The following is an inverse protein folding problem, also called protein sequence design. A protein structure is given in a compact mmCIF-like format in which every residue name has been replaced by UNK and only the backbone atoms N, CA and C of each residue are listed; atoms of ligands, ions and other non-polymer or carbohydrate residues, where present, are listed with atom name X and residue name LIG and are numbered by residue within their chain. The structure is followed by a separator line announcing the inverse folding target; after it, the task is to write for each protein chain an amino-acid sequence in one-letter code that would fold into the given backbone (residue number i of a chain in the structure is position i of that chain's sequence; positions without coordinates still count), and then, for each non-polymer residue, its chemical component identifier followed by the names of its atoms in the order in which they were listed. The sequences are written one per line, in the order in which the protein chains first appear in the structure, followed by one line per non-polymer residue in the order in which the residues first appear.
data_IF_836247850735
#
_entry.id   IF_836247850735
#
_cell.length_a   1.000
_cell.length_b   1.000
_cell.length_c   1.000
_cell.angle_alpha   90.00
_cell.angle_beta   90.00
_cell.angle_gamma   90.00
#
_symmetry.space_group_name_H-M   'P 1'
#
loop_
_entity.id
_entity.type
_entity.pdbx_description
1 polymer ?
#
# COMPACT_ATOMS: atom_id res chain seq x y z
N UNK A 1 12.50 -46.77 11.23
CA UNK A 1 11.56 -46.55 11.79
C UNK A 1 10.84 -45.76 10.78
N UNK A 2 9.82 -45.86 10.33
CA UNK A 2 9.10 -44.83 9.17
C UNK A 2 8.23 -44.33 10.53
N UNK A 3 7.46 -42.96 10.47
CA UNK A 3 6.71 -42.56 11.01
C UNK A 3 6.08 -41.56 9.63
N UNK A 4 4.67 -41.70 9.19
CA UNK A 4 3.81 -40.78 8.56
C UNK A 4 3.39 -39.56 8.90
N UNK A 5 4.13 -38.66 7.84
CA UNK A 5 3.06 -37.47 7.94
C UNK A 5 1.61 -37.25 7.46
N UNK A 6 0.86 -37.01 8.32
CA UNK A 6 -0.82 -36.44 8.02
C UNK A 6 -1.00 -35.13 7.29
N UNK A 7 -1.02 -35.45 5.94
CA UNK A 7 -1.72 -33.67 5.37
C UNK A 7 -2.68 -33.55 6.10
N UNK A 8 -3.49 -32.88 6.52
CA UNK A 8 -4.81 -32.39 6.92
C UNK A 8 -4.76 -31.44 5.94
N UNK A 9 -5.86 -31.50 5.13
CA UNK A 9 -6.18 -30.59 4.23
C UNK A 9 -7.41 -30.07 4.81
N UNK A 10 -7.47 -28.91 4.89
CA UNK A 10 -9.04 -28.02 5.02
C UNK A 10 -9.42 -27.14 4.34
N UNK A 11 -9.70 -28.07 3.68
CA UNK A 11 -10.56 -27.04 2.34
C UNK A 11 -11.95 -27.29 2.78
N UNK A 12 -12.40 -25.62 3.48
CA UNK A 12 -13.72 -25.09 3.67
C UNK A 12 -14.21 -24.39 2.37
N UNK A 13 -15.49 -24.90 1.89
CA UNK A 13 -16.28 -24.33 0.47
C UNK A 13 -16.87 -23.50 0.94
N UNK A 14 -16.63 -21.92 0.81
CA UNK A 14 -17.24 -20.79 1.02
C UNK A 14 -18.34 -20.59 0.24
N UNK A 15 -19.64 -21.09 0.69
CA UNK A 15 -20.73 -21.29 -0.50
C UNK A 15 -21.21 -19.87 -0.22
N UNK A 16 -20.97 -19.01 -1.50
CA UNK A 16 -21.69 -17.41 -1.98
C UNK A 16 -22.95 -17.88 -2.35
N UNK A 17 -23.83 -17.65 -1.89
CA UNK A 17 -25.61 -17.09 -2.61
C UNK A 17 -25.45 -16.37 -2.81
N UNK A 18 -25.50 -16.59 -4.71
CA UNK A 18 -26.12 -15.27 -5.31
C UNK A 18 -27.60 -15.39 -5.23
N UNK A 19 -28.57 -14.16 -5.05
CA UNK A 19 -29.60 -14.49 -4.92
C UNK A 19 -29.91 -13.87 -6.47
N UNK A 20 -30.82 -14.02 -7.00
CA UNK A 20 -31.00 -13.30 -8.49
C UNK A 20 -31.92 -11.73 -7.76
N UNK A 21 -31.47 -11.13 -8.25
CA UNK A 21 -32.58 -9.74 -7.82
C UNK A 21 -33.26 -9.42 -9.58
N UNK A 22 -34.72 -9.92 -9.23
CA UNK A 22 -35.35 -9.30 -10.17
C UNK A 22 -35.99 -8.47 -10.29
N UNK A 23 -35.53 -7.37 -10.99
CA UNK A 23 -36.27 -6.27 -11.22
C UNK A 23 -37.05 -6.64 -12.94
N UNK A 24 -38.77 -6.45 -12.51
CA UNK A 24 -40.02 -6.85 -13.89
C UNK A 24 -40.03 -5.72 -14.29
N UNK A 25 -39.97 -5.66 -15.90
CA UNK A 25 -40.28 -4.66 -16.45
C UNK A 25 -41.63 -4.74 -16.92
N UNK A 26 -42.88 -4.53 -16.53
CA UNK A 26 -44.11 -4.89 -17.35
C UNK A 26 -43.61 -4.33 -18.73
N UNK A 27 -43.81 -5.15 -19.50
CA UNK A 27 -44.53 -4.34 -21.30
C UNK A 27 -45.99 -4.28 -21.40
N UNK A 28 -46.54 -3.23 -21.27
CA UNK A 28 -47.91 -2.78 -21.86
C UNK A 28 -47.89 -3.12 -23.12
N UNK A 29 -48.86 -3.90 -23.62
CA UNK A 29 -49.01 -4.02 -25.02
C UNK A 29 -49.81 -3.28 -25.53
N UNK A 30 -49.99 -2.62 -26.79
CA UNK A 30 -50.65 -1.72 -26.87
C UNK A 30 -51.05 -2.36 -28.76
N UNK A 31 -51.68 -2.93 -28.73
CA UNK A 31 -52.15 -3.08 -30.29
C UNK A 31 -52.21 -2.26 -31.53
N UNK A 32 -52.28 -1.83 -31.93
CA UNK A 32 -52.41 -1.01 -33.52
C UNK A 32 -53.26 -1.64 -34.71
N UNK A 33 -54.57 -1.82 -33.91
CA UNK A 33 -55.01 -2.27 -35.22
C UNK A 33 -55.16 -1.65 -36.82
N UNK A 34 -54.85 -1.97 -37.91
CA UNK A 34 -54.44 -1.91 -39.38
C UNK A 34 -55.51 -2.09 -39.66
N UNK A 35 -56.68 -0.65 -40.78
CA UNK A 35 -57.70 -0.79 -41.08
C UNK A 35 -57.63 -1.07 -42.76
N UNK A 36 -58.45 -2.10 -43.10
CA UNK A 36 -58.70 -2.93 -44.25
C UNK A 36 -59.92 -2.34 -44.78
N UNK A 37 -59.41 -1.60 -46.39
CA UNK A 37 -60.44 -1.34 -47.10
C UNK A 37 -59.34 -1.48 -48.48
N UNK A 38 -59.74 -2.29 -49.47
CA UNK A 38 -60.62 -2.79 -50.75
C UNK A 38 -60.73 -1.47 -51.66
N UNK A 39 -60.50 -1.09 -53.08
CA UNK A 39 -61.06 -1.83 -54.08
C UNK A 39 -60.00 -1.05 -55.66
N UNK A 40 -60.15 -2.24 -56.23
CA UNK A 40 -60.09 -2.07 -57.44
C UNK A 40 -59.60 -1.34 -58.55
N UNK A 41 -59.18 -0.48 -59.15
CA UNK A 41 -59.19 -0.74 -60.60
C UNK A 41 -58.00 -0.19 -61.76
N UNK A 42 -58.15 -1.07 -62.70
CA UNK A 42 -57.59 -1.19 -63.77
C UNK A 42 -58.03 -0.51 -65.02
N UNK A 43 -58.13 0.33 -66.28
CA UNK A 43 -57.02 -0.12 -67.16
C UNK A 43 -56.22 0.64 -67.41
N UNK A 44 -55.24 0.78 -68.66
CA UNK A 44 -55.02 1.49 -69.66
C UNK A 44 -53.58 1.13 -70.20
N UNK A 45 -53.30 0.41 -71.20
CA UNK A 45 -52.04 0.47 -71.82
C UNK A 45 -50.92 2.05 -71.88
N UNK A 46 -50.29 1.99 -72.08
CA UNK A 46 -49.03 2.90 -72.87
C UNK A 46 -47.85 2.93 -72.55
N UNK A 47 -47.22 2.20 -73.45
CA UNK A 47 -45.53 1.75 -73.64
C UNK A 47 -44.72 3.00 -73.36
N UNK A 48 -43.60 2.69 -72.55
CA UNK A 48 -42.31 3.07 -73.12
C UNK A 48 -41.28 2.31 -72.61
N UNK A 49 -40.37 1.40 -73.71
CA UNK A 49 -39.65 0.95 -73.82
C UNK A 49 -37.94 2.20 -72.86
N UNK A 50 -37.30 2.10 -72.43
CA UNK A 50 -36.14 3.33 -71.82
C UNK A 50 -35.95 3.24 -70.79
N UNK A 51 -34.35 2.54 -70.41
CA UNK A 51 -33.59 2.78 -69.16
C UNK A 51 -33.73 1.90 -68.23
N UNK A 52 -33.19 0.36 -69.01
CA UNK A 52 -32.84 -1.08 -68.03
C UNK A 52 -30.85 -0.73 -67.81
N UNK A 53 -30.57 0.63 -68.47
CA UNK A 53 -28.80 0.87 -68.21
C UNK A 53 -28.19 1.09 -67.16
N UNK A 54 -29.41 2.23 -66.53
CA UNK A 54 -28.89 3.10 -65.00
C UNK A 54 -28.65 2.18 -64.12
N UNK A 55 -29.11 0.94 -63.64
CA UNK A 55 -29.65 0.54 -62.30
C UNK A 55 -28.09 -0.54 -61.80
N UNK A 56 -27.62 -1.22 -63.38
CA UNK A 56 -26.19 -1.52 -62.89
C UNK A 56 -25.42 -1.69 -62.07
N UNK A 57 -24.64 0.06 -62.44
CA UNK A 57 -23.52 0.46 -61.58
C UNK A 57 -24.31 1.08 -60.16
N UNK A 58 -24.98 1.47 -59.50
CA UNK A 58 -25.50 1.41 -58.43
C UNK A 58 -25.25 0.25 -57.88
N UNK A 59 -26.02 -0.78 -57.80
CA UNK A 59 -26.01 -1.89 -57.29
C UNK A 59 -24.88 -2.55 -56.86
N UNK A 60 -23.66 -2.32 -57.67
CA UNK A 60 -22.05 -2.81 -57.39
C UNK A 60 -21.12 -1.34 -56.63
N UNK A 61 -22.14 -0.25 -56.32
CA UNK A 61 -21.59 0.95 -55.36
C UNK A 61 -21.90 0.33 -54.25
N UNK A 62 -23.33 -0.14 -53.93
CA UNK A 62 -24.31 -0.73 -52.68
C UNK A 62 -23.45 -1.90 -52.17
N UNK A 63 -22.56 -2.47 -53.00
CA UNK A 63 -22.09 -3.93 -52.53
C UNK A 63 -20.64 -3.52 -51.72
N UNK A 64 -20.07 -2.24 -52.65
CA UNK A 64 -18.43 -2.08 -52.35
C UNK A 64 -19.05 -1.31 -51.49
N UNK A 65 -19.76 -0.42 -50.42
CA UNK A 65 -20.54 0.10 -49.67
C UNK A 65 -20.33 -1.07 -48.36
N UNK A 66 -21.87 -1.85 -48.82
CA UNK A 66 -21.91 -2.93 -48.00
C UNK A 66 -20.19 -4.10 -47.08
N UNK A 67 -19.35 -4.22 -48.48
CA UNK A 67 -18.24 -4.77 -47.65
C UNK A 67 -17.21 -4.40 -47.30
N UNK A 68 -17.60 -3.10 -47.33
CA UNK A 68 -16.57 -1.82 -46.91
C UNK A 68 -17.43 -2.08 -45.00
N UNK A 69 -18.43 -1.32 -45.02
CA UNK A 69 -19.20 -1.63 -43.44
C UNK A 69 -19.17 -3.06 -42.93
N UNK A 70 -18.92 -3.93 -43.64
CA UNK A 70 -18.70 -5.18 -43.23
C UNK A 70 -17.19 -5.37 -42.65
N UNK A 71 -16.10 -4.58 -43.77
CA UNK A 71 -15.11 -5.01 -42.96
C UNK A 71 -14.88 -4.25 -41.97
N UNK A 72 -14.89 -2.67 -41.93
CA UNK A 72 -15.02 -2.02 -40.32
C UNK A 72 -15.61 -2.33 -39.50
N UNK A 73 -16.80 -3.05 -39.62
CA UNK A 73 -17.10 -4.09 -38.15
C UNK A 73 -16.62 -5.46 -37.70
N UNK A 74 -16.44 -6.04 -38.52
CA UNK A 74 -15.04 -7.32 -38.77
C UNK A 74 -13.93 -6.64 -38.10
N UNK A 75 -13.27 -5.42 -38.42
CA UNK A 75 -11.81 -4.79 -38.02
C UNK A 75 -12.31 -4.58 -36.27
N UNK A 76 -13.36 -3.64 -35.95
CA UNK A 76 -13.90 -3.21 -34.75
C UNK A 76 -13.51 -4.14 -33.65
N UNK A 77 -14.19 -5.55 -34.09
CA UNK A 77 -14.67 -6.99 -32.79
C UNK A 77 -13.30 -7.16 -32.92
N UNK A 78 -12.19 -7.57 -33.65
CA UNK A 78 -10.80 -7.88 -33.92
C UNK A 78 -10.20 -7.03 -32.93
N UNK A 79 -10.49 -5.97 -32.75
CA UNK A 79 -9.52 -5.03 -32.09
C UNK A 79 -10.25 -5.00 -30.60
N UNK A 80 -11.17 -5.20 -30.77
CA UNK A 80 -12.28 -5.03 -29.26
C UNK A 80 -11.74 -6.54 -28.59
N UNK A 81 -11.46 -7.94 -29.02
CA UNK A 81 -11.30 -8.72 -28.91
C UNK A 81 -10.17 -9.05 -28.35
N UNK A 82 -8.93 -8.16 -28.73
CA UNK A 82 -7.66 -8.13 -28.64
C UNK A 82 -7.47 -7.63 -27.45
N UNK A 83 -8.07 -6.33 -27.17
CA UNK A 83 -7.87 -5.26 -26.04
C UNK A 83 -8.93 -5.97 -24.67
N UNK A 84 -9.95 -6.65 -24.84
CA UNK A 84 -10.31 -7.86 -23.78
C UNK A 84 -9.48 -8.85 -23.26
N UNK A 85 -8.50 -9.98 -24.47
CA UNK A 85 -7.61 -10.64 -23.85
C UNK A 85 -6.60 -9.81 -23.12
N UNK A 86 -5.82 -8.94 -23.98
CA UNK A 86 -4.61 -8.41 -23.38
C UNK A 86 -5.47 -7.90 -21.96
N UNK A 87 -6.16 -7.58 -20.96
CA UNK A 87 -7.23 -7.11 -20.17
C UNK A 87 -7.29 -8.20 -19.19
N UNK A 88 -7.63 -9.51 -19.59
CA UNK A 88 -8.01 -10.39 -19.21
C UNK A 88 -6.89 -11.21 -18.62
N UNK A 89 -5.57 -11.17 -19.79
CA UNK A 89 -4.36 -11.69 -19.31
C UNK A 89 -3.87 -11.15 -17.79
N UNK A 90 -3.80 -9.35 -18.13
CA UNK A 90 -2.89 -9.02 -16.55
C UNK A 90 -3.87 -8.92 -15.59
N UNK A 91 -5.21 -9.10 -15.76
CA UNK A 91 -5.77 -9.41 -14.58
C UNK A 91 -5.43 -10.89 -14.21
N UNK A 92 -5.32 -11.80 -14.67
CA UNK A 92 -4.74 -13.33 -14.43
C UNK A 92 -3.73 -12.92 -13.80
N UNK A 93 -2.94 -12.69 -14.78
CA UNK A 93 -1.11 -12.07 -13.31
C UNK A 93 -1.23 -11.71 -12.35
N UNK A 94 -1.82 -10.72 -12.46
CA UNK A 94 -2.10 -9.75 -10.98
C UNK A 94 -2.59 -10.66 -9.77
N UNK A 95 -3.85 -12.02 -9.69
CA UNK A 95 -4.60 -12.24 -9.06
C UNK A 95 -2.99 -13.66 -8.92
N UNK A 96 -1.94 -13.83 -10.05
CA UNK A 96 -1.65 -15.58 -9.62
C UNK A 96 -0.03 -14.36 -8.54
N UNK A 97 0.27 -13.43 -8.94
CA UNK A 97 1.10 -12.31 -8.24
C UNK A 97 0.57 -12.23 -6.51
N UNK A 98 -0.62 -12.02 -6.60
CA UNK A 98 -1.34 -11.84 -5.49
C UNK A 98 -1.37 -13.21 -4.40
N UNK A 99 -1.30 -13.99 -5.42
CA UNK A 99 -1.87 -15.59 -4.67
C UNK A 99 0.24 -15.89 -4.12
N UNK A 100 1.15 -15.73 -5.00
CA UNK A 100 2.62 -15.67 -4.30
C UNK A 100 2.76 -14.32 -3.15
N UNK A 101 2.21 -13.62 -3.17
CA UNK A 101 2.81 -12.61 -2.70
C UNK A 101 2.02 -12.83 -0.98
N UNK A 102 0.53 -13.87 -1.20
CA UNK A 102 -0.16 -14.12 0.35
C UNK A 102 0.77 -15.69 0.67
N UNK A 103 0.94 -16.42 -0.40
CA UNK A 103 2.16 -17.32 -0.01
C UNK A 103 3.25 -17.03 0.68
N UNK A 104 3.99 -15.86 0.62
CA UNK A 104 4.90 -15.64 1.32
C UNK A 104 5.06 -14.61 2.54
N UNK A 105 3.27 -13.95 2.80
CA UNK A 105 2.47 -13.66 3.67
C UNK A 105 2.43 -14.42 4.76
N UNK A 106 2.15 -15.82 4.57
CA UNK A 106 1.84 -17.02 5.29
C UNK A 106 3.29 -17.87 5.97
N UNK A 107 4.16 -17.62 4.68
CA UNK A 107 5.50 -17.95 5.78
C UNK A 107 5.93 -17.04 6.49
N UNK A 108 6.31 -15.62 6.20
CA UNK A 108 6.65 -14.72 7.28
C UNK A 108 5.61 -14.18 8.44
N UNK A 109 4.55 -14.99 8.22
CA UNK A 109 3.35 -14.70 9.57
C UNK A 109 3.93 -16.46 10.70
N UNK A 110 4.80 -17.41 10.19
CA UNK A 110 5.47 -18.45 10.60
C UNK A 110 6.93 -17.77 12.01
N UNK A 111 6.16 -17.99 12.99
CA UNK A 111 7.36 -17.46 14.11
C UNK A 111 8.59 -18.23 14.05
N UNK A 112 8.46 -19.24 13.60
CA UNK A 112 9.83 -20.35 13.20
C UNK A 112 10.88 -19.84 12.39
N UNK A 113 10.43 -19.12 11.50
CA UNK A 113 11.15 -18.73 10.48
C UNK A 113 11.85 -17.37 10.80
N UNK A 114 13.32 -17.62 10.69
CA UNK A 114 13.90 -16.20 11.15
C UNK A 114 14.21 -15.41 9.55
N UNK A 115 14.67 -14.14 9.79
CA UNK A 115 14.85 -12.63 8.86
C UNK A 115 15.06 -13.18 7.69
N UNK A 116 15.99 -13.77 7.76
CA UNK A 116 16.62 -14.09 6.60
C UNK A 116 16.81 -15.89 6.20
N UNK A 117 15.68 -16.68 6.66
CA UNK A 117 15.22 -17.77 5.82
C UNK A 117 15.33 -18.25 4.76
N UNK A 118 16.21 -19.01 4.28
CA UNK A 118 15.95 -19.21 2.31
C UNK A 118 14.21 -19.33 2.08
N UNK A 119 13.32 -20.05 3.00
CA UNK A 119 12.22 -20.35 2.39
C UNK A 119 11.67 -18.37 2.20
N UNK A 120 12.11 -18.12 2.56
CA UNK A 120 11.18 -16.49 2.29
C UNK A 120 11.53 -16.03 0.91
N UNK A 121 12.34 -16.62 0.08
CA UNK A 121 12.36 -16.15 -1.43
C UNK A 121 12.31 -17.48 -1.78
N UNK A 122 10.93 -17.64 -2.83
CA UNK A 122 11.04 -18.90 -3.39
C UNK A 122 10.32 -18.45 -4.65
N UNK A 123 11.08 -19.42 -5.69
CA UNK A 123 10.72 -19.57 -7.32
C UNK A 123 9.78 -20.84 -7.51
N UNK A 124 8.79 -21.19 -7.52
CA UNK A 124 7.88 -22.10 -7.83
C UNK A 124 8.01 -22.54 -9.28
N UNK A 125 8.06 -21.64 -10.28
CA UNK A 125 8.41 -21.87 -11.40
C UNK A 125 8.56 -20.80 -12.22
N UNK A 126 9.12 -20.55 -13.23
CA UNK A 126 9.59 -20.14 -14.17
C UNK A 126 9.10 -18.61 -14.41
N UNK A 127 9.68 -17.78 -14.49
CA UNK A 127 8.49 -16.13 -14.23
C UNK A 127 7.65 -15.73 -13.24
N UNK A 128 7.82 -16.63 -11.98
CA UNK A 128 6.99 -16.93 -10.93
C UNK A 128 7.83 -16.83 -9.48
N UNK A 129 8.12 -15.84 -8.54
CA UNK A 129 8.39 -16.04 -7.77
C UNK A 129 7.72 -15.37 -6.82
N UNK A 130 8.46 -15.61 -5.16
CA UNK A 130 7.61 -14.38 -4.24
C UNK A 130 8.62 -14.11 -2.99
N UNK A 131 9.06 -13.27 -2.78
CA UNK A 131 10.07 -12.47 -2.01
C UNK A 131 9.51 -11.77 -0.78
N UNK A 132 9.67 -12.30 0.77
CA UNK A 132 9.76 -11.94 2.12
C UNK A 132 10.56 -10.99 2.74
N UNK A 133 10.15 -9.66 3.05
CA UNK A 133 11.16 -9.68 3.98
C UNK A 133 10.28 -9.33 5.28
N UNK A 134 10.74 -9.59 6.77
CA UNK A 134 10.61 -9.63 7.91
C UNK A 134 11.49 -8.94 8.83
N UNK A 135 10.66 -7.29 9.14
CA UNK A 135 11.42 -6.74 10.32
C UNK A 135 10.61 -6.35 11.02
N UNK A 136 11.40 -5.52 12.14
CA UNK A 136 10.55 -5.33 13.55
C UNK A 136 9.81 -3.75 13.45
N UNK A 137 8.74 -3.99 13.97
CA UNK A 137 7.73 -2.52 13.37
C UNK A 137 8.66 -1.28 14.57
N UNK A 138 9.33 -2.10 15.55
CA UNK A 138 9.50 -0.85 16.27
C UNK A 138 11.05 -0.84 15.76
N UNK A 139 11.58 -1.20 14.91
CA UNK A 139 12.58 -0.53 14.04
C UNK A 139 12.29 1.12 13.60
N UNK A 140 11.27 1.56 13.77
CA UNK A 140 11.02 2.73 13.00
C UNK A 140 10.35 3.85 14.56
N UNK A 141 10.44 4.80 14.70
CA UNK A 141 9.76 5.86 15.21
C UNK A 141 8.23 5.79 15.16
N UNK A 142 7.90 5.38 16.44
CA UNK A 142 6.36 5.39 16.48
C UNK A 142 6.41 7.13 17.01
N UNK A 143 5.41 7.59 15.71
CA UNK A 143 4.85 9.13 15.89
C UNK A 143 4.27 9.41 17.16
N UNK A 144 3.11 8.55 17.41
CA UNK A 144 2.13 9.03 18.24
C UNK A 144 3.29 8.90 19.82
N UNK A 145 3.58 7.81 19.95
CA UNK A 145 4.22 7.50 21.26
C UNK A 145 5.56 8.94 21.37
N UNK A 146 6.16 8.70 20.53
CA UNK A 146 6.94 10.08 20.58
C UNK A 146 6.31 11.27 21.14
N UNK A 147 5.39 11.74 20.09
CA UNK A 147 4.67 12.92 20.28
C UNK A 147 4.14 13.21 21.93
N UNK A 148 3.04 11.84 22.70
CA UNK A 148 2.56 11.82 23.36
C UNK A 148 3.56 11.23 24.76
N UNK A 149 4.81 11.17 24.44
CA UNK A 149 5.39 10.94 25.42
C UNK A 149 6.53 12.16 26.19
N UNK A 150 6.29 13.43 25.40
CA UNK A 150 6.88 14.50 25.48
C UNK A 150 7.96 15.20 24.99
N UNK A 151 9.07 13.88 23.90
CA UNK A 151 10.30 13.88 23.24
C UNK A 151 10.08 14.56 21.83
N UNK A 152 9.52 15.58 21.68
CA UNK A 152 9.37 16.21 20.48
C UNK A 152 10.45 16.39 19.71
N UNK A 153 11.70 16.95 20.35
CA UNK A 153 12.97 17.03 20.51
C UNK A 153 13.57 15.72 19.14
N UNK A 154 13.29 14.83 19.40
CA UNK A 154 13.44 13.75 18.46
C UNK A 154 13.02 14.08 17.10
N UNK A 155 11.78 14.47 17.05
CA UNK A 155 11.17 14.96 15.34
C UNK A 155 12.23 16.14 15.16
N UNK A 156 12.41 17.20 16.15
CA UNK A 156 13.07 17.98 15.46
C UNK A 156 14.26 18.23 14.56
N UNK A 157 15.05 17.43 15.94
CA UNK A 157 16.62 16.48 15.49
C UNK A 157 16.38 16.01 13.92
N UNK A 158 15.78 14.92 13.89
CA UNK A 158 15.23 13.87 12.65
C UNK A 158 14.81 14.96 11.61
N UNK A 159 13.99 15.64 11.62
CA UNK A 159 13.62 16.64 10.39
C UNK A 159 14.92 17.55 10.23
N UNK A 160 15.80 18.34 11.33
CA UNK A 160 16.90 18.75 10.57
C UNK A 160 17.62 18.38 10.27
N UNK A 161 18.42 16.86 10.29
CA UNK A 161 19.12 16.12 10.03
C UNK A 161 18.33 15.61 8.35
N UNK A 162 17.32 15.88 8.18
CA UNK A 162 17.00 15.92 6.97
C UNK A 162 17.00 16.77 5.67
N UNK A 163 17.10 17.85 6.41
CA UNK A 163 17.62 19.56 5.88
C UNK A 163 16.42 20.15 5.85
N UNK A 164 15.42 19.91 6.90
CA UNK A 164 15.08 21.28 7.03
C UNK A 164 15.54 22.51 8.14
N UNK A 165 15.14 23.67 8.17
CA UNK A 165 16.19 24.41 8.97
C UNK A 165 15.04 24.58 10.30
N UNK A 166 15.79 24.71 11.39
CA UNK A 166 15.61 24.75 12.19
C UNK A 166 14.08 24.89 12.99
N UNK A 167 13.26 26.40 12.57
CA UNK A 167 12.61 26.95 12.54
C UNK A 167 11.62 25.84 11.65
N UNK A 168 11.69 25.35 10.58
CA UNK A 168 10.52 24.58 9.81
C UNK A 168 10.59 23.03 10.58
N UNK A 169 11.24 22.62 10.98
CA UNK A 169 11.93 21.44 12.11
C UNK A 169 11.21 21.76 13.15
N UNK A 170 11.06 22.70 14.12
CA UNK A 170 10.27 23.05 15.01
C UNK A 170 9.00 23.35 14.47
N UNK A 171 8.61 23.82 13.62
CA UNK A 171 7.12 24.30 13.53
C UNK A 171 6.31 22.89 13.05
N UNK A 172 6.91 21.84 11.98
CA UNK A 172 6.28 20.84 11.32
C UNK A 172 5.85 19.88 13.00
N UNK A 173 7.10 19.71 14.17
CA UNK A 173 6.67 18.81 15.27
C UNK A 173 5.76 19.71 16.05
N UNK A 174 5.83 20.90 16.29
CA UNK A 174 4.91 21.69 17.29
C UNK A 174 3.31 21.11 16.05
N UNK A 175 3.34 21.34 14.83
CA UNK A 175 1.65 21.08 14.27
C UNK A 175 1.42 19.90 14.33
N UNK A 176 2.58 18.75 14.34
CA UNK A 176 2.31 17.40 14.84
C UNK A 176 1.83 16.79 15.90
N UNK A 177 2.05 17.78 17.34
CA UNK A 177 1.86 17.12 18.58
C UNK A 177 0.21 18.38 18.78
N UNK A 178 0.27 19.14 18.23
CA UNK A 178 -0.83 20.38 18.43
C UNK A 178 -2.37 19.62 17.52
N UNK A 179 -2.14 18.96 16.68
CA UNK A 179 -2.99 18.14 15.89
C UNK A 179 -3.73 16.74 16.71
N UNK A 180 -2.98 16.27 17.42
CA UNK A 180 -3.05 15.26 18.39
C UNK A 180 -3.72 15.46 19.59
N UNK A 181 -3.30 16.50 19.74
CA UNK A 181 -3.31 17.20 21.49
C UNK A 181 -4.98 17.81 21.57
N UNK A 182 -5.81 17.51 22.71
CA UNK A 182 -7.07 18.11 23.06
C UNK A 182 -6.15 19.62 23.38
N UNK A 183 -7.28 20.71 23.59
CA UNK A 183 -7.27 21.71 24.11
C UNK A 183 -7.05 23.10 23.41
N UNK A 184 -7.28 24.49 23.70
CA UNK A 184 -6.69 25.36 22.89
C UNK A 184 -5.20 26.48 23.04
N UNK A 185 -4.55 25.32 24.00
CA UNK A 185 -3.34 26.05 23.87
C UNK A 185 -2.59 25.21 22.60
N UNK A 186 -2.26 25.79 21.87
CA UNK A 186 -0.94 25.98 21.04
C UNK A 186 0.22 25.96 21.50
N UNK A 187 1.48 25.03 20.71
CA UNK A 187 2.64 25.01 21.03
C UNK A 187 3.09 26.37 20.24
N UNK A 188 4.45 26.68 20.76
CA UNK A 188 5.26 27.96 20.02
C UNK A 188 5.09 28.27 18.95
N UNK A 189 5.28 26.88 18.15
CA UNK A 189 5.52 27.37 16.38
C UNK A 189 4.48 26.48 16.08
N UNK A 190 3.39 25.97 16.51
CA UNK A 190 2.39 24.96 16.24
C UNK A 190 0.54 25.62 15.57
N UNK A 191 0.11 24.97 15.33
CA UNK A 191 -0.87 25.01 14.79
C UNK A 191 -2.26 24.50 14.99
N UNK A 192 -3.42 25.80 15.67
CA UNK A 192 -5.05 24.43 16.21
C UNK A 192 -5.59 25.26 15.34
N UNK A 193 -7.29 24.35 14.98
CA UNK A 193 -8.17 25.20 14.03
C UNK A 193 -8.22 26.08 13.61
N UNK A 194 -8.12 26.86 14.34
CA UNK A 194 -8.33 28.21 14.03
C UNK A 194 -7.08 28.98 13.19
N UNK A 195 -5.54 28.59 13.03
CA UNK A 195 -4.93 28.79 12.28
C UNK A 195 -4.91 28.22 10.78
N UNK A 196 -5.69 26.27 10.90
CA UNK A 196 -6.23 26.03 9.65
C UNK A 196 -7.08 26.55 9.24
N UNK A 197 -8.09 26.93 9.96
CA UNK A 197 -9.10 28.24 9.11
C UNK A 197 -8.57 29.49 8.50
N UNK A 198 -7.77 30.11 9.37
CA UNK A 198 -6.92 31.56 8.66
C UNK A 198 -6.27 31.21 7.30
N UNK A 199 -5.67 30.18 7.20
CA UNK A 199 -4.84 29.30 6.51
C UNK A 199 -5.67 28.78 5.13
N UNK A 200 -7.31 28.41 5.27
CA UNK A 200 -8.30 28.57 4.45
C UNK A 200 -8.44 27.21 4.00
N UNK A 201 -7.23 26.29 4.79
CA UNK A 201 -7.00 24.58 5.10
C UNK A 201 -8.61 23.98 4.99
N UNK A 202 -9.25 22.86 4.21
CA UNK A 202 -10.30 22.30 4.88
C UNK A 202 -10.35 21.57 5.78
N UNK A 203 -8.65 20.72 5.86
CA UNK A 203 -8.80 19.96 7.28
C UNK A 203 -8.82 20.83 8.48
N UNK A 204 -8.69 19.91 9.79
CA UNK A 204 -8.22 20.52 11.15
C UNK A 204 -8.00 19.73 11.91
N UNK A 205 -7.50 19.66 13.14
CA UNK A 205 -6.75 18.68 14.02
C UNK A 205 -7.90 17.95 14.77
N UNK A 206 -7.75 16.79 14.49
CA UNK A 206 -8.80 15.64 15.61
C UNK A 206 -8.45 15.51 16.48
N UNK A 207 -7.51 16.06 17.51
CA UNK A 207 -7.17 15.86 18.67
C UNK A 207 -7.12 14.52 19.35
N UNK A 208 -6.74 13.25 18.74
CA UNK A 208 -6.52 12.11 18.52
C UNK A 208 -5.48 11.62 18.20
N UNK A 209 -4.16 10.62 18.59
CA UNK A 209 -3.93 10.26 17.76
C UNK A 209 -4.15 9.58 16.77
N UNK A 210 -2.84 9.51 15.71
CA UNK A 210 -2.98 9.25 14.40
C UNK A 210 -3.68 8.08 14.14
N UNK A 211 -4.21 7.56 13.44
CA UNK A 211 -4.39 6.46 12.83
C UNK A 211 -3.94 6.13 11.60
N UNK A 212 -3.75 6.89 10.53
CA UNK A 212 -3.43 6.46 9.10
C UNK A 212 -2.35 8.25 8.72
N UNK A 213 -1.18 7.15 8.02
CA UNK A 213 -0.24 8.63 7.49
C UNK A 213 -1.04 9.22 5.92
N UNK A 214 -2.15 9.02 6.11
CA UNK A 214 -2.95 10.05 4.87
C UNK A 214 -3.62 10.75 5.98
N UNK A 215 -3.32 10.61 7.28
CA UNK A 215 -4.21 11.47 7.90
C UNK A 215 -2.47 12.78 9.00
N UNK A 216 -1.57 11.89 8.89
CA UNK A 216 -0.36 13.00 9.16
C UNK A 216 -0.22 13.87 7.98
N UNK A 217 -0.26 13.90 6.59
CA UNK A 217 -0.02 14.25 5.79
C UNK A 217 -0.93 15.59 5.62
N UNK A 218 -2.08 15.52 6.16
CA UNK A 218 -3.00 16.83 6.38
C UNK A 218 -2.15 18.21 7.51
N UNK A 219 -1.53 17.72 8.31
CA UNK A 219 -0.62 17.99 9.46
C UNK A 219 -0.18 19.64 8.43
N UNK A 220 -0.03 20.73 9.05
CA UNK A 220 0.22 22.03 8.69
C UNK A 220 1.96 21.77 8.62
N UNK A 221 2.66 22.08 7.72
CA UNK A 221 3.91 21.86 7.32
C UNK A 221 4.63 20.73 6.85
N UNK A 222 3.83 19.28 6.91
CA UNK A 222 3.74 18.77 6.20
C UNK A 222 4.53 18.69 4.65
N UNK A 223 4.02 19.40 3.96
CA UNK A 223 4.60 19.56 2.68
C UNK A 223 6.04 20.38 2.62
N UNK A 224 6.68 20.82 3.75
CA UNK A 224 8.10 21.10 3.47
C UNK A 224 8.85 19.60 3.47
N UNK A 225 8.17 18.62 4.76
CA UNK A 225 8.61 17.56 5.18
C UNK A 225 8.69 16.78 3.90
N UNK A 226 8.22 16.53 2.51
CA UNK A 226 7.76 15.53 1.45
C UNK A 226 8.61 16.25 1.11
N UNK A 227 8.85 17.94 0.91
CA UNK A 227 10.04 18.37 -0.68
C UNK A 227 11.49 17.89 -0.11
N UNK A 228 11.93 17.97 1.12
CA UNK A 228 12.96 17.39 1.67
C UNK A 228 13.34 16.13 1.73
N UNK A 229 12.24 14.73 2.06
CA UNK A 229 12.14 13.69 2.27
C UNK A 229 10.80 13.03 1.58
N UNK A 230 10.74 12.73 0.28
CA UNK A 230 9.70 11.88 -0.25
C UNK A 230 9.05 10.85 0.64
N UNK A 231 9.97 9.97 0.96
CA UNK A 231 9.79 8.97 1.35
C UNK A 231 9.76 8.71 2.87
N UNK A 232 9.62 9.92 3.49
CA UNK A 232 9.41 10.05 4.92
C UNK A 232 8.89 9.11 6.11
N UNK A 233 7.53 8.50 5.50
CA UNK A 233 6.65 7.27 5.84
C UNK A 233 7.53 5.93 6.59
N UNK A 234 8.59 5.99 5.85
CA UNK A 234 9.68 4.71 5.80
C UNK A 234 9.99 4.37 7.44
N UNK A 235 10.53 5.69 7.92
CA UNK A 235 11.10 6.12 8.93
C UNK A 235 9.89 5.98 9.97
N UNK A 236 8.49 6.15 9.70
CA UNK A 236 7.83 6.18 11.16
C UNK A 236 7.08 4.78 11.20
N UNK A 237 6.20 5.11 12.17
CA UNK A 237 5.22 3.78 12.35
C UNK A 237 3.81 4.32 12.98
N UNK A 238 2.85 3.81 13.17
CA UNK A 238 1.82 4.02 14.29
C UNK A 238 1.99 2.91 14.69
N UNK A 239 1.87 1.73 14.43
CA UNK A 239 1.63 0.07 15.00
C UNK A 239 2.84 -0.45 15.86
N UNK A 240 3.76 0.00 16.05
CA UNK A 240 4.66 -0.49 17.25
C UNK A 240 4.15 -0.56 18.55
N UNK A 241 5.15 -0.96 19.49
CA UNK A 241 4.86 -0.99 20.93
C UNK A 241 5.37 0.54 21.51
N UNK A 242 5.70 1.05 20.90
CA UNK A 242 6.09 2.44 20.72
C UNK A 242 7.62 2.87 20.92
N UNK A 243 9.07 2.74 21.77
CA UNK A 243 10.06 2.65 22.23
C UNK A 243 10.86 1.71 20.90
N UNK A 244 11.39 2.78 20.59
CA UNK A 244 12.90 2.11 19.10
C UNK A 244 13.11 1.11 19.09
N UNK A 245 13.06 0.36 18.93
CA UNK A 245 13.93 -0.97 18.72
C UNK A 245 15.39 -0.48 18.68
N UNK A 246 16.61 -0.07 19.30
CA UNK A 246 17.87 -0.19 18.66
C UNK A 246 18.52 -1.41 18.34
N UNK A 247 18.09 -2.63 18.07
CA UNK A 247 18.61 -3.16 17.55
C UNK A 247 18.47 -3.81 15.90
N UNK A 248 17.62 -3.26 15.30
CA UNK A 248 16.89 -2.75 14.26
C UNK A 248 16.79 -1.99 13.78
N UNK A 249 16.76 -0.59 14.30
CA UNK A 249 17.04 1.30 13.83
C UNK A 249 17.85 1.37 12.83
N UNK A 250 17.27 2.07 12.20
CA UNK A 250 18.30 2.98 11.20
C UNK A 250 19.46 3.85 12.15
N UNK A 251 20.39 4.00 11.47
CA UNK A 251 21.56 4.89 12.16
C UNK A 251 21.08 6.10 12.57
N UNK A 252 19.68 6.32 11.31
CA UNK A 252 19.87 7.82 11.53
C UNK A 252 18.47 8.47 12.48
N UNK A 253 17.93 7.20 12.82
CA UNK A 253 16.99 6.99 13.82
C UNK A 253 17.25 7.23 15.38
N UNK A 254 18.40 6.41 15.61
CA UNK A 254 19.13 6.54 16.48
C UNK A 254 19.70 7.47 17.01
N UNK A 255 20.61 8.18 15.64
CA UNK A 255 21.25 9.68 15.46
C UNK A 255 20.26 10.36 16.44
N UNK A 256 18.97 10.74 15.64
CA UNK A 256 17.54 11.57 15.89
C UNK A 256 17.41 11.93 17.33
N UNK A 257 17.17 10.25 18.47
CA UNK A 257 16.58 9.99 19.31
C UNK A 257 18.12 10.31 20.75
N UNK A 258 19.11 10.89 20.10
CA UNK A 258 20.51 10.21 21.24
C UNK A 258 20.87 11.67 20.51
N UNK A 259 20.49 12.82 19.90
CA UNK A 259 21.45 13.78 19.23
C UNK A 259 22.69 13.71 19.14
N UNK A 260 22.94 12.27 18.65
CA UNK A 260 24.43 12.06 18.35
C UNK A 260 25.35 11.92 17.11
N UNK A 261 26.19 12.60 17.11
CA UNK A 261 27.31 12.70 15.65
C UNK A 261 26.77 11.45 14.93
N UNK A 262 26.98 11.30 13.18
CA UNK A 262 27.31 9.95 12.67
C UNK A 262 28.31 9.04 12.98
N UNK A 263 29.26 9.51 13.54
CA UNK A 263 30.53 8.73 13.77
C UNK A 263 30.10 8.39 15.06
N UNK A 264 29.83 8.15 15.60
CA UNK A 264 29.38 7.46 17.12
C UNK A 264 28.06 6.15 16.99
N UNK A 265 27.22 6.84 15.95
CA UNK A 265 26.24 5.92 15.37
C UNK A 265 26.58 4.78 14.77
N UNK A 266 27.81 5.22 13.64
CA UNK A 266 28.26 4.40 12.72
C UNK A 266 29.40 3.36 12.96
N UNK A 267 29.69 3.61 14.38
CA UNK A 267 30.39 2.19 15.08
C UNK A 267 29.87 1.43 16.22
N UNK A 268 28.50 1.92 16.42
CA UNK A 268 27.26 1.27 17.17
C UNK A 268 26.73 0.43 16.47
N UNK A 269 26.52 0.27 14.91
CA UNK A 269 25.62 -0.03 13.66
C UNK A 269 26.46 -1.12 12.93
N UNK A 270 27.43 -0.37 12.88
CA UNK A 270 28.73 -1.40 12.37
C UNK A 270 29.27 -3.07 13.67
N UNK A 271 29.08 -2.64 14.67
CA UNK A 271 29.58 -3.18 16.09
C UNK A 271 28.24 -4.82 16.14
N UNK A 272 27.22 -3.75 15.86
CA UNK A 272 25.32 -4.92 15.65
C UNK A 272 25.61 -5.50 14.34
N UNK A 273 25.59 -5.10 13.38
CA UNK A 273 25.93 -5.32 11.84
C UNK A 273 26.75 -6.55 11.63
N UNK A 274 27.26 -6.80 12.73
CA UNK A 274 28.74 -8.16 12.23
C UNK A 274 29.56 -7.91 11.24
N UNK A 275 30.51 -8.48 10.57
CA UNK A 275 31.49 -8.25 9.95
C UNK A 275 30.96 -8.02 8.43
N UNK A 276 29.73 -8.53 8.04
CA UNK A 276 29.45 -7.90 6.39
C UNK A 276 29.16 -6.86 6.73
N UNK A 277 28.42 -5.92 8.06
CA UNK A 277 27.98 -4.79 8.27
C UNK A 277 26.20 -5.10 7.77
N UNK A 278 25.78 -5.64 6.97
CA UNK A 278 24.33 -5.96 6.77
C UNK A 278 23.81 -6.35 7.85
N UNK A 279 22.50 -5.43 7.92
CA UNK A 279 21.57 -5.81 9.27
C UNK A 279 20.88 -7.24 8.65
N UNK A 280 20.16 -7.85 10.26
CA UNK A 280 19.26 -9.03 9.93
C UNK A 280 20.17 -10.25 9.49
N UNK A 281 21.53 -10.28 9.31
CA UNK A 281 22.42 -11.79 8.90
C UNK A 281 22.71 -12.52 10.20
N UNK A 282 23.14 -13.82 9.64
CA UNK A 282 23.53 -14.36 11.28
C UNK A 282 24.90 -13.81 11.90
N UNK A 283 25.68 -13.15 11.52
CA UNK A 283 26.76 -12.49 12.23
C UNK A 283 26.35 -11.55 12.76
N UNK A 284 25.36 -10.64 12.93
CA UNK A 284 24.60 -9.82 13.89
C UNK A 284 24.78 -9.93 15.09
N UNK A 285 25.22 -8.86 16.07
CA UNK A 285 25.67 -9.10 17.11
C UNK A 285 24.78 -8.16 17.79
N UNK A 286 23.11 -8.81 18.36
CA UNK A 286 22.54 -8.03 19.18
C UNK A 286 22.76 -7.56 20.34
N UNK A 287 22.41 -6.33 21.05
CA UNK A 287 22.77 -5.84 22.35
C UNK A 287 21.41 -6.52 23.11
N UNK A 288 22.03 -7.00 24.00
CA UNK A 288 21.34 -8.05 24.97
C UNK A 288 20.99 -7.00 26.45
N UNK A 289 21.39 -5.85 26.44
CA UNK A 289 21.28 -5.03 27.91
C UNK A 289 21.51 -3.83 27.36
N UNK A 290 20.96 -2.84 28.15
CA UNK A 290 20.94 -1.52 27.82
C UNK A 290 22.16 -1.01 28.35
N UNK A 291 22.64 -1.24 29.38
CA UNK A 291 24.46 -0.84 30.00
C UNK A 291 25.74 -1.24 28.61
N UNK A 292 25.07 -2.38 27.95
CA UNK A 292 26.32 -2.42 26.71
C UNK A 292 25.68 -1.79 25.58
N UNK A 293 24.75 -1.63 25.78
CA UNK A 293 23.84 -0.27 24.54
C UNK A 293 24.75 1.16 24.75
N UNK A 294 24.55 1.61 26.25
CA UNK A 294 25.29 2.67 26.61
C UNK A 294 26.74 2.89 26.19
N UNK A 295 27.30 1.61 26.41
CA UNK A 295 28.89 1.44 26.73
C UNK A 295 29.14 1.05 25.40
N UNK A 296 28.69 1.20 23.96
CA UNK A 296 28.90 0.98 22.75
C UNK A 296 28.71 2.23 21.73
N UNK A 297 27.82 2.96 22.60
CA UNK A 297 27.46 4.52 21.76
C UNK A 297 28.48 5.52 22.92
N UNK A 298 28.40 5.02 24.15
CA UNK A 298 29.57 6.06 24.99
C UNK A 298 28.95 7.10 25.04
N UNK A 299 27.20 7.18 25.47
CA UNK A 299 26.56 7.69 26.85
C UNK A 299 26.55 7.40 27.89
N UNK A 300 26.37 8.57 28.77
CA UNK A 300 26.24 8.36 30.40
C UNK A 300 24.87 7.82 30.54
N UNK A 301 24.98 6.93 31.55
CA UNK A 301 23.36 6.38 31.94
C UNK A 301 22.71 7.19 32.18
N UNK A 302 23.12 8.62 32.93
CA UNK A 302 22.20 9.75 32.85
C UNK A 302 21.35 9.73 31.46
N UNK A 303 22.17 10.11 30.61
CA UNK A 303 21.33 10.95 29.19
C UNK A 303 20.63 9.41 28.66
N UNK A 304 20.68 8.33 29.41
CA UNK A 304 19.87 7.22 28.99
C UNK A 304 18.55 7.24 29.31
N UNK A 305 19.06 7.11 30.47
CA UNK A 305 17.80 8.01 31.77
C UNK A 305 16.82 9.10 31.36
N UNK A 306 17.73 9.96 31.04
CA UNK A 306 16.85 11.21 30.56
C UNK A 306 15.21 10.96 29.43
N UNK A 307 16.30 9.93 28.36
CA UNK A 307 15.23 9.49 27.04
C UNK A 307 13.81 8.72 27.70
N UNK A 308 14.37 7.86 29.39
CA UNK A 308 13.15 7.30 29.79
C UNK A 308 13.08 5.71 28.97
N UNK A 309 11.67 5.92 28.49
CA UNK A 309 11.50 4.70 27.62
C UNK A 309 11.05 4.93 26.34
N UNK A 310 12.01 5.94 25.91
CA UNK A 310 11.94 6.27 24.23
C UNK A 310 12.80 5.05 23.05
N UNK A 311 13.51 4.13 23.86
CA UNK A 311 14.48 2.59 23.26
C UNK A 311 14.19 1.77 23.90
N UNK A 312 14.24 0.34 23.09
CA UNK A 312 14.26 -0.58 23.36
C UNK A 312 14.96 -1.90 22.99
N UNK A 313 15.43 -3.19 23.42
CA UNK A 313 15.77 -3.81 22.69
C UNK A 313 15.16 -5.22 21.44
N UNK A 314 13.81 -4.91 21.73
CA UNK A 314 13.25 -5.85 20.76
C UNK A 314 11.52 -5.05 21.17
N UNK A 315 10.93 -5.64 19.80
CA UNK A 315 9.68 -4.93 19.70
C UNK A 315 8.33 -6.24 19.47
N UNK A 316 7.40 -6.62 20.05
CA UNK A 316 6.55 -7.94 19.65
C UNK A 316 5.91 -8.23 18.12
N UNK A 317 6.13 -6.29 17.75
CA UNK A 317 4.79 -6.04 16.66
C UNK A 317 6.26 -6.59 15.42
N UNK A 318 6.03 -6.98 14.77
CA UNK A 318 6.54 -7.71 13.17
C UNK A 318 5.72 -6.83 11.71
N UNK A 319 6.53 -6.59 11.25
CA UNK A 319 6.16 -6.19 9.76
C UNK A 319 6.57 -7.32 8.59
N UNK A 320 5.51 -7.30 8.02
CA UNK A 320 5.92 -8.58 6.92
C UNK A 320 5.71 -7.84 5.70
N UNK A 321 6.71 -7.74 4.53
CA UNK A 321 5.94 -7.32 3.41
C UNK A 321 6.52 -8.39 2.19
N UNK A 322 5.32 -9.04 1.42
CA UNK A 322 5.78 -9.71 0.79
C UNK A 322 5.68 -9.25 -0.96
N UNK A 323 6.30 -9.71 -1.74
CA UNK A 323 6.46 -8.99 -2.95
C UNK A 323 6.02 -10.18 -3.80
N UNK A 324 4.91 -10.74 -4.44
CA UNK A 324 4.85 -11.74 -5.25
C UNK A 324 4.92 -11.44 -6.72
N UNK A 325 5.80 -12.36 -7.91
CA UNK A 325 5.60 -11.63 -9.28
C UNK A 325 5.51 -13.15 -9.80
N UNK A 326 4.38 -12.38 -10.76
CA UNK A 326 4.07 -13.26 -12.18
C UNK A 326 4.23 -12.87 -13.55
N UNK A 327 4.96 -13.07 -14.28
CA UNK A 327 5.38 -12.66 -15.43
C UNK A 327 5.63 -11.35 -15.82
N UNK A 328 6.56 -10.56 -14.40
CA UNK A 328 6.41 -8.99 -14.73
C UNK A 328 5.48 -7.97 -14.14
N UNK A 329 4.43 -8.52 -13.32
CA UNK A 329 3.14 -7.84 -12.87
C UNK A 329 3.90 -7.93 -11.49
N UNK A 330 3.45 -7.34 -10.62
CA UNK A 330 3.69 -7.39 -8.86
C UNK A 330 2.58 -7.17 -8.11
N UNK A 331 3.05 -7.64 -7.08
CA UNK A 331 1.48 -7.25 -6.16
C UNK A 331 2.75 -7.44 -4.90
N UNK A 332 2.61 -6.27 -3.73
CA UNK A 332 3.25 -6.28 -2.90
C UNK A 332 1.99 -6.39 -1.66
N UNK A 333 2.13 -7.09 -0.52
CA UNK A 333 1.21 -6.90 0.74
C UNK A 333 2.38 -6.69 1.87
N UNK A 334 1.96 -5.76 2.32
CA UNK A 334 2.46 -5.54 3.43
C UNK A 334 1.33 -5.73 4.67
N UNK A 335 1.92 -6.65 6.06
CA UNK A 335 1.30 -7.00 7.00
C UNK A 335 1.78 -6.67 8.48
N UNK A 336 1.32 -5.79 9.38
CA UNK A 336 1.78 -5.40 10.43
C UNK A 336 0.93 -6.74 11.69
N UNK A 337 2.04 -7.02 12.54
CA UNK A 337 1.09 -7.97 13.51
C UNK A 337 1.71 -7.96 14.81
N UNK A 338 1.34 -8.80 15.83
CA UNK A 338 1.48 -9.07 16.89
C UNK A 338 1.51 -10.52 16.67
N UNK A 339 2.22 -11.64 16.69
CA UNK A 339 1.80 -13.19 16.74
C UNK A 339 2.19 -13.72 18.41
N UNK A 340 2.70 -13.13 19.11
CA UNK A 340 2.46 -13.72 20.55
C UNK A 340 1.49 -13.57 21.28
N UNK A 341 -0.26 -13.61 20.58
CA UNK A 341 -1.14 -12.97 21.00
C UNK A 341 -1.96 -14.48 20.32
N UNK A 342 -3.04 -14.56 21.15
CA UNK A 342 -4.25 -15.66 20.87
C UNK A 342 -5.57 -15.22 21.25
N UNK A 343 -6.20 -14.54 19.52
CA UNK A 343 -5.90 -15.01 18.59
C UNK A 343 -4.39 -13.93 17.84
N UNK A 344 -4.36 -14.08 16.85
CA UNK A 344 -3.24 -13.14 16.29
C UNK A 344 -3.94 -11.53 16.21
N UNK A 345 -2.83 -10.97 16.53
CA UNK A 345 -3.75 -9.21 16.50
C UNK A 345 -3.37 -8.43 15.36
N UNK A 346 -3.84 -8.09 14.21
CA UNK A 346 -3.43 -7.53 12.84
C UNK A 346 -3.84 -6.06 13.20
N UNK A 347 -2.90 -5.20 12.89
CA UNK A 347 -2.72 -3.72 12.78
C UNK A 347 -2.68 -3.01 11.55
N UNK A 348 -2.07 -3.86 10.82
CA UNK A 348 -2.19 -3.25 9.16
C UNK A 348 -1.97 -3.95 8.53
N UNK A 349 -3.01 -4.75 7.34
CA UNK A 349 -3.20 -5.23 6.07
C UNK A 349 -3.13 -4.12 4.91
N UNK A 350 -2.18 -4.18 3.78
CA UNK A 350 -2.30 -3.58 2.89
C UNK A 350 -1.73 -3.84 1.19
N UNK A 351 -2.57 -4.10 0.33
CA UNK A 351 -2.01 -4.19 -0.90
C UNK A 351 -2.07 -2.85 -1.63
N UNK A 352 -0.88 -3.30 -2.41
CA UNK A 352 -0.02 -2.06 -3.88
C UNK A 352 0.04 -3.07 -4.76
#
# INVERSE_FOLDING_TARGET
MRSHLLFLAFLVPAKFHFAPTSTGVMASGSAIKLPRQLRSQAPAEGGKLGNEEKTRGSALILVFWCLLLLGMAVFGVVEMVELSTEHTSHEELALEARGLALSGVALGLNQQLLKNDPLLFQKPAEGRQFNVAITSEGARLNLNYVLLSGHREILENLFTQWGLEVEQADHVADCLYDWITPGDLKSLNGAKAADYAQANLPQSPTYKPFDSFDEVKLVMGMDLLEKVRPNWKESFTLWSNGPLNVNEAPAELIAAVFSLNPRQVALFTNARNGQDGIPGTPDDVPVTSMQTFEAQLGISALAAQALGNQISLSDPNRRVESVGQAEGTQVMISVVTRLNTSPIQYFLWSEQ
#
